data_IF_158174124784
#
_entry.id   IF_158174124784
#
_cell.length_a   1.000
_cell.length_b   1.000
_cell.length_c   1.000
_cell.angle_alpha   90.00
_cell.angle_beta   90.00
_cell.angle_gamma   90.00
#
_symmetry.space_group_name_H-M   'P 1'
#
loop_
_entity.id
_entity.type
_entity.pdbx_description
1 polymer ?
#
# COMPACT_ATOMS: atom_id res chain seq x y z
N UNK A 1 17.68 -22.02 13.53
CA UNK A 1 17.57 -20.91 13.60
C UNK A 1 17.61 -19.63 13.05
N UNK A 2 18.38 -19.52 12.34
CA UNK A 2 18.88 -18.63 10.64
C UNK A 2 17.38 -18.87 10.29
N UNK A 3 17.31 -19.71 9.75
CA UNK A 3 16.05 -20.20 9.14
C UNK A 3 14.64 -19.47 9.54
N UNK A 4 14.61 -20.11 10.87
CA UNK A 4 13.74 -19.44 11.26
C UNK A 4 13.00 -18.05 11.03
N UNK A 5 14.06 -17.25 11.42
CA UNK A 5 14.36 -16.30 11.91
C UNK A 5 14.04 -14.91 10.30
N UNK A 6 15.10 -15.86 9.16
CA UNK A 6 14.86 -15.39 8.05
C UNK A 6 13.18 -15.65 7.70
N UNK A 7 12.58 -16.28 7.83
CA UNK A 7 10.89 -16.81 7.65
C UNK A 7 10.52 -15.88 8.02
N UNK A 8 10.55 -15.30 9.68
CA UNK A 8 9.94 -14.30 10.69
C UNK A 8 9.71 -12.67 9.86
N UNK A 9 10.74 -12.63 8.56
CA UNK A 9 11.34 -11.45 8.06
C UNK A 9 11.00 -11.34 6.64
N UNK A 10 10.44 -12.53 5.94
CA UNK A 10 10.76 -12.61 4.90
C UNK A 10 9.37 -11.83 4.35
N UNK A 11 8.44 -12.15 5.00
CA UNK A 11 7.27 -11.60 4.12
C UNK A 11 7.20 -10.17 4.92
N UNK A 12 7.15 -8.91 3.62
CA UNK A 12 7.04 -7.47 4.14
C UNK A 12 5.63 -6.71 3.72
N UNK A 13 5.18 -6.11 3.94
CA UNK A 13 3.96 -5.10 3.44
C UNK A 13 4.65 -3.33 3.01
N UNK A 14 4.56 -3.32 1.73
CA UNK A 14 4.67 -1.87 1.21
C UNK A 14 3.81 -1.28 1.95
N UNK A 15 3.43 -0.24 2.65
CA UNK A 15 2.45 0.87 2.43
C UNK A 15 2.93 2.22 1.74
N UNK A 16 2.28 2.93 0.90
CA UNK A 16 2.51 3.93 -0.05
C UNK A 16 1.32 4.97 0.33
N UNK A 17 1.53 5.94 1.15
CA UNK A 17 0.88 7.20 1.71
C UNK A 17 0.87 8.65 0.49
N UNK A 18 0.11 9.24 -0.14
CA UNK A 18 0.38 10.18 -0.66
C UNK A 18 -0.48 11.31 -0.92
N UNK A 19 -0.17 12.63 -1.37
CA UNK A 19 -0.74 13.59 -0.87
C UNK A 19 -0.61 14.20 -2.78
N UNK A 20 -1.61 14.30 -3.37
CA UNK A 20 -1.18 14.55 -5.02
C UNK A 20 -2.51 15.96 -5.39
N UNK A 21 -1.87 16.91 -5.69
CA UNK A 21 -2.91 18.67 -5.84
C UNK A 21 -4.01 17.52 -7.32
N UNK A 22 -5.13 18.13 -6.77
CA UNK A 22 -6.10 18.15 -7.62
C UNK A 22 -7.10 19.20 -8.37
N UNK A 23 -6.66 20.37 -8.36
CA UNK A 23 -6.91 21.05 -8.95
C UNK A 23 -7.16 21.31 -10.25
N UNK A 24 -6.54 21.09 -11.11
CA UNK A 24 -6.53 21.45 -12.50
C UNK A 24 -6.52 20.03 -12.90
N UNK A 25 -7.24 19.69 -14.29
CA UNK A 25 -7.13 18.96 -15.04
C UNK A 25 -5.65 18.22 -15.61
N UNK A 26 -5.30 18.68 -15.40
CA UNK A 26 -3.83 18.32 -15.43
C UNK A 26 -3.40 17.23 -14.26
N UNK A 27 -3.70 17.74 -13.35
CA UNK A 27 -3.56 17.43 -11.77
C UNK A 27 -3.72 15.98 -11.47
N UNK A 28 -5.13 16.54 -11.89
CA UNK A 28 -6.37 15.11 -11.69
C UNK A 28 -5.50 13.97 -12.67
N UNK A 29 -5.59 14.38 -13.62
CA UNK A 29 -5.19 13.15 -14.82
C UNK A 29 -3.64 12.54 -14.13
N UNK A 30 -2.72 13.42 -13.20
CA UNK A 30 -1.60 12.77 -13.17
C UNK A 30 -1.94 11.69 -11.66
N UNK A 31 -2.75 12.57 -10.94
CA UNK A 31 -3.11 11.81 -9.74
C UNK A 31 -3.78 10.38 -9.88
N UNK A 32 -4.49 10.17 -11.19
CA UNK A 32 -5.28 9.10 -11.44
C UNK A 32 -4.01 8.17 -11.90
N UNK A 33 -3.25 8.87 -12.57
CA UNK A 33 -2.15 7.92 -13.69
C UNK A 33 -0.88 7.11 -12.53
N UNK A 34 -1.23 7.86 -11.34
CA UNK A 34 -0.56 7.56 -10.01
C UNK A 34 -1.02 5.97 -9.59
N UNK A 35 -1.89 6.66 -9.47
CA UNK A 35 -3.07 5.66 -8.73
C UNK A 35 -3.62 4.52 -9.45
N UNK A 36 -3.40 4.34 -10.65
CA UNK A 36 -3.51 3.23 -11.89
C UNK A 36 -2.25 2.78 -11.58
N UNK A 37 -0.69 3.42 -11.86
CA UNK A 37 0.10 2.89 -11.73
C UNK A 37 0.85 1.30 -10.51
N UNK A 38 -0.16 2.03 -9.47
CA UNK A 38 0.24 1.71 -7.97
C UNK A 38 -0.86 -0.09 -8.56
N UNK A 39 -1.25 0.03 -9.03
CA UNK A 39 -2.55 -0.58 -9.28
C UNK A 39 -1.54 -2.17 -10.21
N UNK A 40 -1.39 -1.33 -11.21
CA UNK A 40 -0.62 -2.44 -11.99
C UNK A 40 0.57 -3.00 -11.55
N UNK A 41 0.97 -2.18 -10.59
CA UNK A 41 2.49 -2.95 -10.02
C UNK A 41 1.77 -3.93 -8.73
N UNK A 42 0.37 -4.00 -8.62
CA UNK A 42 0.12 -5.01 -7.88
C UNK A 42 0.01 -4.70 -6.64
N UNK A 43 -0.67 -3.02 -6.38
CA UNK A 43 -0.59 -2.48 -4.53
C UNK A 43 -2.35 -2.63 -4.75
N UNK A 44 -2.90 -2.83 -3.82
CA UNK A 44 -4.18 -2.71 -3.22
C UNK A 44 -4.88 -1.21 -2.44
N UNK A 45 -5.62 -0.97 -2.66
CA UNK A 45 -5.75 0.24 -2.24
C UNK A 45 -6.82 0.15 -0.53
N UNK A 46 -5.78 0.33 0.40
CA UNK A 46 -6.48 0.62 1.69
C UNK A 46 -7.95 1.74 2.01
N UNK A 47 -6.98 2.60 1.50
CA UNK A 47 -7.78 3.97 1.85
C UNK A 47 -7.42 5.36 0.55
N UNK A 48 -8.48 6.02 0.13
CA UNK A 48 -8.58 6.26 -1.13
C UNK A 48 -6.93 6.73 -1.48
N UNK A 49 -6.07 7.57 -0.74
CA UNK A 49 -4.67 7.92 -0.86
C UNK A 49 -3.59 7.42 0.02
N UNK A 50 -4.03 5.73 0.51
CA UNK A 50 -3.28 4.62 0.98
C UNK A 50 -3.15 3.60 0.59
N UNK A 51 -1.95 3.05 -0.23
CA UNK A 51 -2.46 1.64 -1.29
C UNK A 51 -0.94 0.94 -0.52
N UNK A 52 -1.05 -0.77 -0.57
CA UNK A 52 -0.41 -1.52 0.54
C UNK A 52 -0.27 -2.64 -0.60
N UNK A 53 0.71 -3.60 -0.95
CA UNK A 53 1.63 -4.37 -1.41
C UNK A 53 1.87 -5.25 -0.62
N UNK A 54 1.86 -6.77 -0.72
CA UNK A 54 2.41 -7.88 -0.43
C UNK A 54 3.59 -7.96 -1.06
N UNK A 55 4.71 -8.57 -0.19
CA UNK A 55 5.96 -8.74 -0.59
C UNK A 55 6.53 -9.75 0.47
N UNK A 56 6.68 -11.21 -0.94
CA UNK A 56 7.65 -12.35 -0.37
C UNK A 56 8.79 -12.03 0.26
N UNK A 57 9.49 -11.03 -0.24
CA UNK A 57 10.73 -10.48 0.68
C UNK A 57 11.26 -9.35 0.94
N UNK A 58 12.08 -8.98 1.50
CA UNK A 58 12.20 -7.74 1.69
C UNK A 58 12.97 -7.16 0.17
N UNK A 59 13.81 -7.76 -0.27
CA UNK A 59 14.79 -7.42 -1.61
C UNK A 59 13.69 -7.05 -2.92
N UNK A 60 12.49 -7.70 -2.60
CA UNK A 60 10.94 -7.75 -3.67
C UNK A 60 10.47 -6.36 -3.07
N UNK A 61 10.51 -6.14 -1.85
CA UNK A 61 9.81 -4.87 -1.50
C UNK A 61 10.26 -3.51 -1.54
N UNK A 62 11.76 -3.82 -1.77
CA UNK A 62 12.69 -2.52 -2.34
C UNK A 62 12.66 -2.30 -3.55
N UNK A 63 12.15 -3.19 -4.27
CA UNK A 63 12.19 -3.19 -6.06
C UNK A 63 10.98 -2.18 -5.97
N UNK A 64 9.96 -2.58 -5.49
CA UNK A 64 8.14 -1.86 -5.38
C UNK A 64 8.63 -0.83 -4.85
N UNK A 65 9.30 -0.39 -3.83
CA UNK A 65 9.74 0.90 -3.17
C UNK A 65 10.02 2.10 -4.40
N UNK A 66 11.33 1.39 -4.78
CA UNK A 66 11.71 2.10 -5.99
C UNK A 66 10.74 2.36 -7.25
N UNK A 67 10.20 1.57 -7.39
CA UNK A 67 9.11 1.68 -8.66
C UNK A 67 8.23 2.99 -8.19
N UNK A 68 7.65 3.01 -7.06
CA UNK A 68 6.67 3.46 -6.10
C UNK A 68 7.52 5.31 -6.89
N UNK A 69 8.45 5.18 -5.70
CA UNK A 69 8.96 6.93 -6.07
C UNK A 69 9.39 7.27 -7.52
N UNK A 70 9.97 6.38 -8.76
CA UNK A 70 9.67 6.70 -9.89
C UNK A 70 8.11 7.21 -10.74
N UNK A 71 7.20 6.85 -10.16
CA UNK A 71 6.13 6.69 -10.44
C UNK A 71 5.26 8.33 -9.99
N UNK A 72 6.67 8.90 -8.80
CA UNK A 72 5.44 10.10 -8.38
C UNK A 72 5.68 11.20 -9.38
N UNK A 73 4.58 11.83 -9.22
CA UNK A 73 4.28 13.51 -10.03
C UNK A 73 4.84 14.60 -9.47
N UNK A 74 5.28 14.99 -10.65
CA UNK A 74 6.45 16.41 -9.77
C UNK A 74 5.91 17.40 -8.81
N UNK A 75 4.74 17.19 -8.53
CA UNK A 75 3.94 17.98 -7.86
C UNK A 75 3.40 17.25 -6.47
N UNK A 76 3.88 15.86 -6.40
CA UNK A 76 3.56 14.97 -5.27
C UNK A 76 3.97 14.85 -4.45
N UNK A 77 3.59 14.72 -3.40
CA UNK A 77 4.21 14.13 -1.99
C UNK A 77 3.97 12.55 -1.39
N UNK A 78 4.76 11.93 -1.44
CA UNK A 78 4.37 10.29 -0.60
C UNK A 78 5.36 10.13 0.64
N UNK A 79 4.50 9.25 1.59
CA UNK A 79 5.48 8.31 2.33
C UNK A 79 5.31 7.11 2.30
N UNK A 80 6.17 6.70 2.26
CA UNK A 80 6.62 4.80 1.72
C UNK A 80 6.99 4.11 3.07
N UNK A 81 6.12 2.85 3.98
CA UNK A 81 6.79 2.62 5.26
C UNK A 81 6.71 1.62 4.70
N UNK A 82 7.83 0.19 5.02
CA UNK A 82 7.78 -1.02 5.11
C UNK A 82 7.52 -1.63 6.45
N UNK A 83 6.63 -2.36 6.43
CA UNK A 83 6.72 -3.46 7.32
C UNK A 83 6.62 -4.59 7.33
N UNK A 84 7.27 -5.85 8.69
CA UNK A 84 6.72 -7.04 8.52
C UNK A 84 4.97 -7.51 8.43
N UNK A 85 5.19 -8.89 7.83
CA UNK A 85 3.57 -8.85 7.98
C UNK A 85 3.15 -9.65 9.40
N UNK A 86 4.03 -9.50 10.61
CA UNK A 86 3.19 -9.38 11.77
C UNK A 86 2.97 -7.55 12.14
N UNK A 87 3.48 -7.01 12.26
CA UNK A 87 3.15 -5.41 12.12
C UNK A 87 1.65 -5.11 11.69
N UNK A 88 1.97 -5.89 10.12
CA UNK A 88 0.76 -5.03 9.26
C UNK A 88 -0.43 -6.12 9.72
N UNK A 89 -0.27 -7.26 10.71
CA UNK A 89 -1.55 -7.92 10.99
C UNK A 89 -2.02 -7.43 12.00
N UNK A 90 -1.10 -6.59 13.01
CA UNK A 90 -1.61 -5.82 14.44
C UNK A 90 -2.41 -4.52 13.88
N UNK A 91 -2.10 -4.13 12.30
CA UNK A 91 -2.91 -2.93 12.12
C UNK A 91 -4.82 -2.67 12.92
N UNK A 92 -4.92 -1.72 13.01
CA UNK A 92 -6.24 -1.53 13.15
C UNK A 92 -7.05 -0.88 12.27
N UNK A 93 -8.37 -1.46 11.88
CA UNK A 93 -9.03 -0.82 10.66
C UNK A 93 -10.30 -0.24 11.70
N UNK A 94 -10.86 0.82 11.07
CA UNK A 94 -12.26 0.75 11.88
C UNK A 94 -12.52 2.20 10.97
N UNK A 95 -14.06 2.31 10.98
CA UNK A 95 -15.21 2.74 10.34
C UNK A 95 -15.85 3.44 11.38
N UNK A 96 -16.50 4.71 11.12
CA UNK A 96 -17.76 5.27 11.54
C UNK A 96 -18.96 4.65 10.56
N UNK A 97 -19.07 3.77 9.49
CA UNK A 97 -20.12 3.04 8.91
C UNK A 97 -20.40 2.11 10.02
N UNK A 98 -21.98 1.65 10.03
CA UNK A 98 -22.57 0.66 10.22
C UNK A 98 -21.50 -0.81 10.32
N UNK A 99 -20.99 -1.50 11.30
CA UNK A 99 -20.90 -2.93 10.77
C UNK A 99 -21.50 -3.86 10.04
N UNK A 100 -22.74 -3.02 9.70
CA UNK A 100 -23.26 -4.59 8.52
C UNK A 100 -22.68 -4.14 7.35
N UNK A 101 -22.03 -3.70 7.00
CA UNK A 101 -21.82 -3.38 5.70
C UNK A 101 -20.12 -4.80 5.34
N UNK A 102 -20.51 -6.09 6.19
CA UNK A 102 -19.94 -6.61 6.31
C UNK A 102 -18.99 -7.31 5.49
N UNK A 103 -19.77 -7.47 4.09
CA UNK A 103 -18.92 -7.86 2.85
C UNK A 103 -17.91 -6.98 2.51
N UNK A 104 -17.75 -5.96 3.41
CA UNK A 104 -16.30 -5.34 2.58
C UNK A 104 -15.44 -5.28 3.98
N UNK A 105 -15.98 -5.19 4.99
CA UNK A 105 -15.11 -5.71 6.39
C UNK A 105 -13.95 -7.02 6.16
N UNK A 106 -14.60 -7.99 6.08
CA UNK A 106 -13.79 -9.35 5.96
C UNK A 106 -12.97 -9.33 4.58
N UNK A 107 -13.02 -8.84 3.66
CA UNK A 107 -12.68 -8.87 2.26
C UNK A 107 -11.21 -8.06 2.78
N UNK A 108 -11.00 -7.46 3.84
CA UNK A 108 -9.80 -7.07 4.10
C UNK A 108 -8.64 -7.62 4.68
N UNK A 109 -9.51 -8.74 5.56
CA UNK A 109 -9.00 -9.75 6.30
C UNK A 109 -8.68 -11.16 5.68
N UNK A 110 -9.39 -11.45 4.70
CA UNK A 110 -8.98 -12.48 4.08
C UNK A 110 -7.77 -12.11 2.87
N UNK A 111 -7.01 -11.28 3.10
CA UNK A 111 -5.90 -11.37 2.44
C UNK A 111 -4.74 -11.60 2.79
N UNK A 112 -4.89 -12.06 4.51
CA UNK A 112 -3.72 -12.05 5.14
C UNK A 112 -4.00 -13.71 5.31
#
# INVERSE_FOLDING_TARGET
MLAHRLSEYRVMWVLVFFDLPTYTSQERKAASGFRQGLIQDGFTMLQYSIYMRHCPSMEHAETHVRRVKAMLPDEGEGIIMTITDKQFGMMEHFSSHSPKEGPDTPLLFEMF
#
